data_IF_091308060093
#
_entry.id   IF_091308060093
#
_cell.length_a   1.000
_cell.length_b   1.000
_cell.length_c   1.000
_cell.angle_alpha   90.00
_cell.angle_beta   90.00
_cell.angle_gamma   90.00
#
_symmetry.space_group_name_H-M   'P 1'
#
loop_
_entity.id
_entity.type
_entity.pdbx_description
1 polymer ?
#
# COMPACT_ATOMS: atom_id res chain seq x y z
N UNK A 1 6.39 -4.99 24.08
CA UNK A 1 7.89 -5.28 22.98
C UNK A 1 8.19 -4.16 23.13
N UNK A 2 9.40 -4.23 22.98
CA UNK A 2 10.91 -2.79 23.46
C UNK A 2 11.22 -2.42 22.46
N UNK A 3 10.54 -1.43 22.33
CA UNK A 3 10.89 -0.39 21.01
C UNK A 3 12.11 -0.14 20.97
N UNK A 4 13.00 -0.31 19.92
CA UNK A 4 14.41 -0.08 19.57
C UNK A 4 14.84 0.75 18.99
N UNK A 5 16.12 1.88 19.61
CA UNK A 5 15.93 2.96 18.65
C UNK A 5 17.10 2.66 17.52
N UNK A 6 16.90 3.41 16.52
CA UNK A 6 17.71 2.62 15.13
C UNK A 6 17.65 4.19 14.52
N UNK A 7 19.19 4.20 13.96
CA UNK A 7 19.86 5.29 13.33
C UNK A 7 19.36 4.79 11.71
N UNK A 8 19.08 5.72 10.93
CA UNK A 8 18.82 5.75 9.38
C UNK A 8 19.18 6.93 8.43
N UNK A 9 19.75 7.06 7.65
CA UNK A 9 19.68 8.05 6.46
C UNK A 9 18.91 7.86 5.73
N UNK A 10 18.25 8.81 5.50
CA UNK A 10 17.20 9.31 4.37
C UNK A 10 17.57 10.36 3.80
N UNK A 11 17.94 10.52 2.67
CA UNK A 11 17.98 11.78 1.75
C UNK A 11 19.59 12.17 2.00
N UNK A 12 19.41 13.65 2.62
CA UNK A 12 21.02 14.13 3.22
C UNK A 12 20.82 14.07 5.02
N UNK A 13 19.69 13.19 5.48
CA UNK A 13 19.64 13.55 6.86
C UNK A 13 20.10 12.33 7.58
N UNK A 14 20.40 12.55 8.52
CA UNK A 14 20.33 11.23 9.58
C UNK A 14 18.90 11.24 10.74
N UNK A 15 18.17 10.29 10.93
CA UNK A 15 17.69 10.12 12.19
C UNK A 15 17.86 9.00 12.88
N UNK A 16 17.47 9.88 14.32
CA UNK A 16 16.75 8.43 15.40
C UNK A 16 15.61 8.05 15.06
N UNK A 17 15.23 7.21 15.20
CA UNK A 17 13.37 6.29 15.03
C UNK A 17 13.39 5.24 15.94
N UNK A 18 12.60 5.48 16.58
CA UNK A 18 12.17 4.14 17.72
C UNK A 18 10.78 3.68 16.81
N UNK A 19 10.90 2.49 16.43
CA UNK A 19 10.09 1.18 15.83
C UNK A 19 10.54 -0.03 16.47
N UNK A 20 9.00 -0.85 16.99
CA UNK A 20 8.87 -2.26 16.87
C UNK A 20 8.89 -3.77 16.08
N UNK A 21 8.99 -3.23 15.16
CA UNK A 21 9.51 -3.62 13.34
C UNK A 21 10.89 -2.94 13.09
N UNK A 22 11.71 -3.45 13.16
CA UNK A 22 12.78 -2.69 12.98
C UNK A 22 13.19 -2.66 10.88
N UNK A 23 13.12 -4.33 11.17
CA UNK A 23 12.71 -4.69 9.10
C UNK A 23 11.77 -3.99 8.64
N UNK A 24 10.68 -3.56 8.21
CA UNK A 24 9.67 -2.86 8.23
C UNK A 24 9.89 -1.25 8.07
N UNK A 25 10.56 -1.24 9.26
CA UNK A 25 11.26 1.07 9.50
C UNK A 25 12.47 1.05 8.36
N UNK A 26 13.10 -0.15 8.13
CA UNK A 26 14.66 0.07 7.64
C UNK A 26 13.86 0.22 6.09
N UNK A 27 12.98 -1.10 5.23
CA UNK A 27 12.73 -0.84 4.23
C UNK A 27 11.84 0.59 3.93
N UNK A 28 10.60 0.90 4.86
CA UNK A 28 10.31 2.26 4.68
C UNK A 28 11.13 3.24 4.55
N UNK A 29 12.41 3.50 5.68
CA UNK A 29 13.04 4.58 4.89
C UNK A 29 14.15 4.66 3.90
N UNK A 30 14.33 3.17 3.47
CA UNK A 30 15.10 2.98 2.01
C UNK A 30 14.10 3.31 0.93
N UNK A 31 12.88 2.90 0.89
CA UNK A 31 11.68 3.23 -0.21
C UNK A 31 11.75 4.91 0.22
N UNK A 32 11.65 5.58 0.66
CA UNK A 32 11.73 7.21 1.49
C UNK A 32 13.00 7.61 0.75
N UNK A 33 13.78 7.11 0.63
CA UNK A 33 15.29 7.78 0.20
C UNK A 33 15.30 7.91 -1.36
N UNK A 34 15.09 6.43 -1.73
CA UNK A 34 14.56 6.15 -3.28
C UNK A 34 13.38 6.60 -3.97
N UNK A 35 12.53 7.14 -3.43
CA UNK A 35 11.64 7.91 -3.75
C UNK A 35 12.29 9.88 -4.08
N UNK A 36 12.67 9.95 -2.61
CA UNK A 36 13.52 11.31 -2.75
C UNK A 36 14.47 11.98 -3.64
N UNK A 37 15.39 11.22 -4.00
CA UNK A 37 16.27 10.88 -5.18
C UNK A 37 15.39 10.70 -6.50
N UNK A 38 14.54 9.83 -6.68
CA UNK A 38 14.15 9.92 -7.55
C UNK A 38 13.20 11.72 -8.33
N UNK A 39 12.29 11.98 -7.13
CA UNK A 39 11.89 13.19 -7.17
C UNK A 39 12.87 14.56 -7.69
N UNK A 40 14.02 14.61 -6.76
CA UNK A 40 15.12 15.01 -6.65
C UNK A 40 15.61 15.34 -8.68
N UNK A 41 15.47 13.90 -9.72
CA UNK A 41 16.18 13.50 -10.67
C UNK A 41 14.82 14.08 -11.21
N UNK A 42 13.38 14.36 -10.98
CA UNK A 42 12.55 14.51 -12.05
C UNK A 42 12.28 16.15 -11.92
N UNK A 43 12.35 16.63 -10.51
CA UNK A 43 12.73 18.20 -10.44
C UNK A 43 13.80 18.85 -9.73
N UNK A 44 14.68 18.81 -10.86
CA UNK A 44 16.05 19.45 -10.41
C UNK A 44 16.50 20.93 -9.79
N UNK A 45 16.52 21.28 -8.66
CA UNK A 45 17.17 22.62 -8.19
C UNK A 45 16.22 22.84 -7.23
N UNK A 46 15.09 22.08 -6.85
CA UNK A 46 14.29 22.06 -5.76
C UNK A 46 15.03 22.12 -4.54
N UNK A 47 14.33 22.36 -3.58
CA UNK A 47 14.38 21.90 -1.93
C UNK A 47 14.48 21.03 -1.59
N UNK A 48 15.24 20.72 -0.43
CA UNK A 48 15.14 19.23 0.63
C UNK A 48 13.38 19.22 1.02
N UNK A 49 13.06 20.26 1.19
CA UNK A 49 11.87 20.32 1.86
C UNK A 49 10.90 19.86 0.60
N UNK A 50 10.71 20.42 -0.75
CA UNK A 50 9.80 20.67 -1.92
C UNK A 50 9.73 19.32 -1.96
N UNK A 51 11.05 18.58 -2.52
CA UNK A 51 11.26 17.14 -2.67
C UNK A 51 10.42 16.17 -1.35
N UNK A 52 10.95 16.15 -0.47
CA UNK A 52 10.11 15.52 0.49
C UNK A 52 8.80 15.37 0.76
N UNK A 53 8.24 16.55 0.68
CA UNK A 53 6.60 16.87 0.12
C UNK A 53 5.92 16.25 -0.63
N UNK A 54 6.78 16.28 -2.01
CA UNK A 54 6.16 15.58 -3.46
C UNK A 54 6.42 14.42 -3.05
N UNK A 55 7.45 13.88 -2.48
CA UNK A 55 7.32 12.41 -2.04
C UNK A 55 5.95 11.72 -1.49
N UNK A 56 5.95 12.72 0.05
CA UNK A 56 4.97 12.28 0.36
C UNK A 56 3.88 12.41 0.14
N UNK A 57 3.21 13.56 -1.16
CA UNK A 57 2.37 13.24 -2.02
C UNK A 57 2.03 12.14 -2.78
N UNK A 58 3.31 11.61 -3.59
CA UNK A 58 3.28 10.22 -4.05
C UNK A 58 3.24 9.10 -3.70
N UNK A 59 3.69 9.18 -2.19
CA UNK A 59 3.28 7.91 -1.18
C UNK A 59 1.63 8.00 -1.10
N UNK A 60 1.25 8.99 -0.57
CA UNK A 60 0.09 9.06 -0.02
C UNK A 60 -1.13 8.83 -1.46
N UNK A 61 -0.68 9.22 -2.80
CA UNK A 61 -1.50 8.89 -3.85
C UNK A 61 -1.37 7.43 -4.64
N UNK A 62 -0.13 7.19 -3.94
CA UNK A 62 -0.16 5.15 -4.09
C UNK A 62 -0.72 4.53 -3.32
N UNK A 63 -0.54 5.10 -1.94
CA UNK A 63 -1.83 4.09 -0.86
C UNK A 63 -3.61 4.11 -1.88
N UNK A 64 -3.42 5.55 -1.79
CA UNK A 64 -4.94 5.47 -2.19
C UNK A 64 -5.42 4.86 -3.51
N UNK A 65 -4.67 4.74 -4.48
CA UNK A 65 -4.38 4.20 -5.92
C UNK A 65 -4.47 2.40 -5.58
N UNK A 66 -3.61 1.94 -4.56
CA UNK A 66 -3.35 0.36 -3.89
C UNK A 66 -5.04 -0.06 -3.24
N UNK A 67 -5.41 1.38 -2.43
CA UNK A 67 -6.27 0.98 -1.76
C UNK A 67 -7.65 0.80 -2.69
N UNK A 68 -7.85 1.49 -3.56
CA UNK A 68 -9.11 1.56 -4.46
C UNK A 68 -8.73 0.18 -5.36
N UNK A 69 -8.07 0.16 -5.44
CA UNK A 69 -7.59 -1.69 -6.35
C UNK A 69 -8.09 -2.66 -5.48
N UNK A 70 -8.16 -2.47 -4.07
CA UNK A 70 -8.48 -3.74 -3.44
C UNK A 70 -9.79 -3.72 -3.11
N UNK A 71 -10.53 -2.41 -3.07
CA UNK A 71 -11.92 -2.20 -2.84
C UNK A 71 -12.65 -2.83 -4.30
N UNK A 72 -12.19 -2.54 -5.22
CA UNK A 72 -13.00 -3.06 -6.79
C UNK A 72 -12.70 -4.71 -6.46
N UNK A 73 -11.43 -5.02 -6.26
CA UNK A 73 -11.08 -6.40 -6.64
C UNK A 73 -11.87 -7.17 -5.35
N UNK A 74 -11.96 -6.91 -4.34
CA UNK A 74 -13.21 -7.10 -3.42
C UNK A 74 -14.70 -7.50 -3.57
N UNK A 75 -14.85 -6.12 -4.30
CA UNK A 75 -16.36 -5.98 -4.90
C UNK A 75 -16.54 -7.26 -6.26
N UNK A 76 -15.68 -6.98 -6.54
CA UNK A 76 -16.06 -7.95 -7.81
C UNK A 76 -15.75 -9.54 -7.50
N UNK A 77 -15.25 -9.64 -6.06
CA UNK A 77 -15.22 -11.29 -5.79
C UNK A 77 -16.47 -11.63 -5.03
N UNK A 78 -17.30 -10.27 -4.38
CA UNK A 78 -18.11 -10.83 -3.54
C UNK A 78 -19.58 -11.03 -4.92
N UNK A 79 -19.14 -10.15 -6.09
CA UNK A 79 -20.18 -10.23 -7.15
C UNK A 79 -20.18 -11.66 -7.56
N UNK A 80 -19.20 -11.85 -8.14
CA UNK A 80 -18.77 -13.71 -8.56
C UNK A 80 -18.98 -14.40 -7.84
N UNK A 81 -19.10 -14.58 -6.51
CA UNK A 81 -19.59 -15.05 -5.55
C UNK A 81 -21.27 -15.18 -4.83
N UNK A 82 -21.84 -14.74 -5.25
CA UNK A 82 -22.92 -14.19 -5.15
C UNK A 82 -23.77 -14.90 -6.08
N UNK A 83 -23.08 -14.92 -7.28
CA UNK A 83 -23.61 -15.62 -9.01
C UNK A 83 -23.47 -16.87 -8.50
N UNK A 84 -22.23 -17.54 -8.04
CA UNK A 84 -22.00 -18.74 -8.18
C UNK A 84 -22.66 -19.24 -7.22
N UNK A 85 -23.06 -18.78 -6.03
CA UNK A 85 -24.39 -18.86 -4.87
C UNK A 85 -25.88 -19.39 -5.29
N UNK A 86 -25.99 -18.01 -6.36
CA UNK A 86 -27.37 -18.53 -7.15
C UNK A 86 -27.64 -19.64 -8.32
N UNK A 87 -26.59 -19.52 -8.95
CA UNK A 87 -26.68 -20.88 -9.57
C UNK A 87 -26.27 -21.93 -8.68
N UNK A 88 -25.69 -22.39 -7.75
CA UNK A 88 -25.85 -23.57 -7.13
C UNK A 88 -27.45 -23.53 -6.67
N UNK A 89 -27.47 -22.72 -6.14
CA UNK A 89 -29.44 -22.97 -5.59
C UNK A 89 -30.50 -23.16 -7.07
N UNK A 90 -30.08 -22.56 -7.95
CA UNK A 90 -31.27 -23.19 -8.78
C UNK A 90 -30.94 -24.57 -9.35
N UNK A 91 -29.74 -25.40 -9.46
CA UNK A 91 -29.21 -26.03 -9.68
C UNK A 91 -30.15 -27.62 -8.23
N UNK A 92 -29.68 -26.85 -7.41
CA UNK A 92 -30.59 -27.30 -5.84
C UNK A 92 -32.06 -27.53 -5.97
N UNK A 93 -32.77 -26.38 -6.37
CA UNK A 93 -34.11 -26.69 -6.65
C UNK A 93 -34.63 -27.22 -7.91
N UNK A 94 -33.86 -27.12 -9.01
CA UNK A 94 -34.28 -28.37 -9.81
C UNK A 94 -34.16 -29.74 -9.83
N UNK A 95 -33.30 -30.10 -9.29
CA UNK A 95 -32.78 -31.65 -8.17
C UNK A 95 -33.90 -31.66 -7.39
N UNK A 96 -34.33 -30.88 -6.63
CA UNK A 96 -35.65 -31.19 -5.57
C UNK A 96 -37.03 -31.05 -6.04
N UNK A 97 -37.20 -30.72 -7.18
CA UNK A 97 -38.34 -30.84 -8.06
C UNK A 97 -38.97 -31.92 -9.25
N UNK A 98 -37.38 -32.54 -9.35
CA UNK A 98 -37.38 -33.58 -10.37
C UNK A 98 -36.99 -35.19 -9.54
N UNK A 99 -36.69 -35.12 -8.09
CA UNK A 99 -37.13 -36.28 -7.48
C UNK A 99 -37.89 -36.73 -6.76
#
# INVERSE_FOLDING_TARGET
MDSKDIRIKIFNNHYTLKGDDVELLEKSAQYVDTLMHKVQNDIPNQSDFTVAIVSALNIAENYYREKNSGFILDQNYRSLINGLNAQVKEINDYIDSNT
#
